data_IF_646603221921
#
_entry.id   IF_646603221921
#
_cell.length_a   1.000
_cell.length_b   1.000
_cell.length_c   1.000
_cell.angle_alpha   90.00
_cell.angle_beta   90.00
_cell.angle_gamma   90.00
#
_symmetry.space_group_name_H-M   'P 1'
#
loop_
_entity.id
_entity.type
_entity.pdbx_description
1 polymer ?
#
# COMPACT_ATOMS: atom_id res chain seq x y z
N UNK A 1 9.58 -11.31 -17.21
CA UNK A 1 8.89 -11.53 -16.12
C UNK A 1 9.75 -10.03 -15.28
N UNK A 2 8.57 -9.47 -15.02
CA UNK A 2 8.60 -7.92 -14.26
C UNK A 2 8.10 -8.19 -12.61
N UNK A 3 8.77 -8.18 -12.14
CA UNK A 3 8.03 -8.39 -10.49
C UNK A 3 9.31 -9.04 -9.81
N UNK A 4 10.17 -8.42 -9.15
CA UNK A 4 11.43 -9.19 -8.31
C UNK A 4 11.77 -8.26 -7.09
N UNK A 5 12.14 -8.47 -5.69
CA UNK A 5 12.66 -7.62 -4.77
C UNK A 5 13.75 -6.69 -5.28
N UNK A 6 13.54 -5.07 -5.10
CA UNK A 6 14.25 -4.15 -5.80
C UNK A 6 14.93 -3.80 -4.25
N UNK A 7 16.19 -3.59 -3.94
CA UNK A 7 16.79 -2.41 -3.15
C UNK A 7 18.01 -1.81 -4.19
N UNK A 8 17.55 -0.37 -4.13
CA UNK A 8 18.83 0.63 -3.99
C UNK A 8 19.13 1.39 -3.16
N UNK A 9 20.43 1.33 -3.25
CA UNK A 9 21.33 2.06 -1.87
C UNK A 9 21.95 3.16 -2.45
N UNK A 10 21.45 4.84 -1.70
CA UNK A 10 21.94 6.03 -1.82
C UNK A 10 22.86 5.97 -1.04
N UNK A 11 24.10 7.11 -0.97
CA UNK A 11 24.58 7.58 -0.15
C UNK A 11 24.71 9.13 -0.70
N UNK A 12 24.86 9.60 0.63
CA UNK A 12 25.12 11.33 0.19
C UNK A 12 26.12 11.53 0.74
N UNK A 13 27.01 12.44 0.47
CA UNK A 13 28.27 12.86 1.01
C UNK A 13 28.35 14.43 0.90
N UNK A 14 29.15 15.41 2.30
CA UNK A 14 29.86 16.40 1.71
C UNK A 14 30.46 16.79 0.03
N UNK A 15 31.15 15.57 0.21
CA UNK A 15 32.40 16.00 -1.03
C UNK A 15 32.41 14.11 -1.58
N UNK A 16 32.89 14.20 -2.73
CA UNK A 16 32.69 12.63 -3.74
C UNK A 16 34.01 11.60 -2.76
N UNK A 17 34.97 12.63 -2.38
CA UNK A 17 35.91 11.41 -1.38
C UNK A 17 35.58 10.93 -0.17
N UNK A 18 34.28 11.14 0.27
CA UNK A 18 32.91 11.07 1.26
C UNK A 18 32.73 9.41 0.85
N UNK A 19 32.85 9.22 -0.07
CA UNK A 19 31.51 8.44 -0.89
C UNK A 19 32.83 7.09 -1.41
N UNK A 20 32.65 6.46 -0.93
CA UNK A 20 34.32 5.15 -0.85
C UNK A 20 33.35 3.86 -1.50
N UNK A 21 32.50 3.64 -1.50
CA UNK A 21 31.80 2.13 -1.46
C UNK A 21 30.24 2.94 -2.72
N UNK A 22 29.88 2.03 -3.65
CA UNK A 22 28.33 2.45 -4.21
C UNK A 22 27.12 1.66 -3.08
N UNK A 23 27.23 0.53 -1.98
CA UNK A 23 26.87 -0.02 -1.41
C UNK A 23 26.80 -0.03 -0.05
N UNK A 24 25.52 0.06 0.72
CA UNK A 24 25.95 0.26 2.07
C UNK A 24 26.28 -0.92 2.87
N UNK A 25 27.57 -0.83 3.65
CA UNK A 25 27.63 -2.37 4.26
C UNK A 25 26.63 -2.86 5.57
N UNK A 26 26.84 -3.54 5.75
CA UNK A 26 26.10 -4.36 6.90
C UNK A 26 26.00 -3.21 8.17
N UNK A 27 24.86 -3.24 9.12
CA UNK A 27 24.65 -2.07 9.82
C UNK A 27 25.00 -0.62 9.69
N UNK A 28 25.16 -0.42 8.46
CA UNK A 28 25.52 1.27 8.17
C UNK A 28 24.25 1.89 7.59
N UNK A 29 23.56 1.83 7.25
CA UNK A 29 22.30 2.07 6.72
C UNK A 29 21.85 3.20 8.00
N UNK A 30 21.58 5.03 7.37
CA UNK A 30 21.01 5.75 8.34
C UNK A 30 19.47 5.93 8.30
N UNK A 31 19.19 5.99 7.24
CA UNK A 31 17.45 5.66 6.72
C UNK A 31 17.30 4.62 5.55
N UNK A 32 16.07 3.80 5.99
CA UNK A 32 15.50 2.49 5.17
C UNK A 32 13.84 3.29 4.75
N UNK A 33 13.85 3.21 3.29
CA UNK A 33 12.40 3.70 2.94
C UNK A 33 12.10 2.44 2.34
N UNK A 34 11.34 1.84 3.04
CA UNK A 34 10.77 0.18 2.59
C UNK A 34 8.74 0.90 1.90
N UNK A 35 9.46 0.80 0.55
CA UNK A 35 8.24 0.67 -0.47
C UNK A 35 7.46 -0.46 -0.37
N UNK A 36 7.55 -1.50 0.07
CA UNK A 36 7.04 -2.99 -0.24
C UNK A 36 7.43 -3.59 1.54
N UNK A 37 6.57 -3.96 2.38
CA UNK A 37 6.91 -4.56 3.12
C UNK A 37 7.69 -5.94 3.35
N UNK A 38 7.11 -6.86 2.41
CA UNK A 38 7.99 -8.37 2.48
C UNK A 38 9.62 -7.92 2.34
N UNK A 39 9.93 -7.10 0.93
CA UNK A 39 10.71 -6.83 0.79
C UNK A 39 11.85 -5.90 1.72
N UNK A 40 11.18 -5.34 2.84
CA UNK A 40 11.88 -4.34 3.54
C UNK A 40 11.91 -5.58 4.90
N UNK A 41 11.09 -6.21 4.92
CA UNK A 41 11.62 -7.43 6.11
C UNK A 41 12.42 -8.78 5.68
N UNK A 42 12.50 -8.53 4.58
CA UNK A 42 13.71 -9.63 3.92
C UNK A 42 14.99 -9.50 4.37
N UNK A 43 15.68 -10.37 4.84
CA UNK A 43 17.40 -10.44 5.24
C UNK A 43 18.56 -9.42 4.87
N UNK A 44 18.25 -9.44 3.34
CA UNK A 44 19.15 -8.50 2.69
C UNK A 44 18.97 -7.09 3.39
N UNK A 45 17.58 -6.67 3.08
CA UNK A 45 17.31 -4.97 3.95
C UNK A 45 17.90 -5.15 5.55
N UNK A 46 17.37 -6.54 6.23
CA UNK A 46 17.17 -6.34 7.81
C UNK A 46 18.86 -5.89 7.92
N UNK A 47 20.01 -6.41 7.25
CA UNK A 47 21.32 -6.92 7.49
C UNK A 47 22.24 -5.47 7.34
N UNK A 48 21.34 -4.45 6.66
CA UNK A 48 21.72 -3.36 6.78
C UNK A 48 21.39 -2.31 8.13
N UNK A 49 20.45 -2.74 8.16
CA UNK A 49 19.64 -2.03 9.84
C UNK A 49 20.79 -2.03 11.08
N UNK A 50 21.08 -0.90 11.84
CA UNK A 50 22.30 -0.54 12.82
C UNK A 50 21.11 -0.07 13.91
N UNK A 51 21.17 -1.38 14.89
CA UNK A 51 19.65 -1.11 15.83
C UNK A 51 20.19 0.37 16.30
N UNK A 52 19.34 0.66 16.97
CA UNK A 52 18.93 1.76 17.92
C UNK A 52 19.51 3.40 17.05
N UNK A 53 19.84 2.98 15.81
CA UNK A 53 20.30 4.36 14.47
C UNK A 53 19.39 4.75 13.48
N UNK A 54 19.70 3.45 12.68
CA UNK A 54 19.33 3.36 11.28
C UNK A 54 17.44 3.82 11.39
N UNK A 55 17.12 4.87 11.19
CA UNK A 55 15.50 4.75 10.72
C UNK A 55 14.46 4.16 9.46
N UNK A 56 13.79 3.70 10.04
CA UNK A 56 12.52 3.03 9.23
C UNK A 56 11.36 3.59 8.63
N UNK A 57 11.15 4.11 7.60
CA UNK A 57 9.39 4.56 6.93
C UNK A 57 9.15 3.36 6.34
N UNK A 58 8.37 2.69 6.58
CA UNK A 58 7.70 1.53 6.13
C UNK A 58 6.18 1.68 5.42
N UNK A 59 5.84 1.29 4.04
CA UNK A 59 4.65 1.29 3.57
C UNK A 59 4.25 -0.26 4.40
N UNK A 60 2.66 -0.12 4.75
CA UNK A 60 2.22 -1.33 5.45
C UNK A 60 1.28 -1.67 4.35
N UNK A 61 0.80 -1.28 2.94
CA UNK A 61 0.47 -1.88 2.26
C UNK A 61 0.36 -3.31 2.12
N UNK A 62 -0.47 -4.17 2.15
CA UNK A 62 -0.46 -5.79 1.88
C UNK A 62 -0.05 -5.94 0.55
N UNK A 63 0.87 -6.17 -0.15
CA UNK A 63 0.26 -6.72 -1.25
C UNK A 63 0.77 -8.00 -1.38
N UNK A 64 -0.65 -8.67 -2.12
CA UNK A 64 -0.04 -10.47 -2.53
C UNK A 64 0.87 -10.85 -2.91
N UNK A 65 1.82 -11.28 -2.70
CA UNK A 65 2.79 -11.82 -4.11
C UNK A 65 2.16 -12.50 -4.79
N UNK A 66 3.17 -13.46 -5.52
CA UNK A 66 2.83 -15.01 -6.43
C UNK A 66 2.57 -16.11 -5.51
N UNK A 67 3.62 -16.61 -4.68
CA UNK A 67 3.29 -17.35 -3.48
C UNK A 67 2.11 -17.24 -3.02
N UNK A 68 1.72 -16.29 -2.31
CA UNK A 68 0.09 -16.15 -1.62
C UNK A 68 -1.04 -16.19 -2.48
N UNK A 69 -0.81 -16.44 -3.79
CA UNK A 69 -1.39 -17.02 -4.51
C UNK A 69 -1.56 -18.39 -5.50
N UNK A 70 -0.80 -18.83 -4.76
CA UNK A 70 -0.46 -20.69 -5.20
C UNK A 70 -1.29 -21.33 -3.39
N UNK A 71 -1.05 -20.48 -2.94
CA UNK A 71 -1.46 -20.82 -0.98
C UNK A 71 -2.95 -20.17 -0.95
N UNK A 72 -4.33 -20.51 -0.94
CA UNK A 72 -5.16 -19.47 -0.90
C UNK A 72 -5.85 -19.63 1.20
N UNK A 73 -4.87 -20.22 1.69
CA UNK A 73 -4.96 -20.43 3.13
C UNK A 73 -4.16 -19.32 3.65
N UNK A 74 -3.25 -19.49 3.11
CA UNK A 74 -1.90 -18.39 3.92
C UNK A 74 -2.25 -17.07 4.37
N UNK A 75 -2.32 -17.11 5.43
CA UNK A 75 -2.94 -15.23 5.67
C UNK A 75 -1.57 -14.57 5.91
N UNK A 76 -1.47 -13.71 5.01
CA UNK A 76 -0.01 -12.94 4.63
C UNK A 76 0.20 -12.31 6.44
N UNK A 77 1.58 -12.51 6.73
CA UNK A 77 2.43 -12.49 8.26
C UNK A 77 2.73 -10.98 8.35
N UNK A 78 1.53 -10.10 7.60
CA UNK A 78 2.42 -8.73 8.20
C UNK A 78 2.76 -8.39 9.60
N UNK A 79 1.82 -9.01 10.32
CA UNK A 79 2.28 -8.38 12.25
C UNK A 79 3.67 -9.08 12.49
N UNK A 80 4.22 -10.65 12.10
CA UNK A 80 5.29 -10.61 12.29
C UNK A 80 6.30 -10.22 11.33
N UNK A 81 6.37 -9.66 10.04
CA UNK A 81 7.26 -8.79 9.21
C UNK A 81 7.65 -7.32 10.28
N UNK A 82 6.38 -6.63 10.63
CA UNK A 82 6.62 -5.40 11.69
C UNK A 82 6.95 -5.76 12.63
N UNK A 83 6.89 -7.19 12.99
CA UNK A 83 7.45 -7.29 14.65
C UNK A 83 8.90 -7.78 14.50
N UNK A 84 9.27 -8.19 13.39
CA UNK A 84 11.08 -8.53 12.82
C UNK A 84 11.60 -6.84 12.53
N UNK A 85 11.14 -6.29 11.96
CA UNK A 85 11.67 -4.90 11.52
C UNK A 85 11.88 -4.37 13.05
N UNK A 86 11.15 -4.35 14.08
CA UNK A 86 10.71 -3.31 15.41
C UNK A 86 11.73 -3.97 16.07
N UNK A 87 12.31 -5.42 16.10
CA UNK A 87 13.08 -6.11 17.33
C UNK A 87 14.39 -5.54 16.76
N UNK A 88 14.25 -5.62 15.15
CA UNK A 88 15.88 -4.94 14.77
C UNK A 88 16.73 -3.47 15.34
N UNK A 89 15.47 -2.86 14.27
CA UNK A 89 15.60 -1.15 14.11
C UNK A 89 15.28 -0.72 15.66
N UNK A 90 14.35 -0.92 16.45
CA UNK A 90 13.45 -0.60 17.44
C UNK A 90 12.32 0.50 16.92
N UNK A 91 11.68 0.35 17.96
CA UNK A 91 10.14 0.66 17.96
C UNK A 91 10.03 2.37 17.64
N UNK A 92 10.29 2.98 18.75
CA UNK A 92 10.87 4.42 18.26
C UNK A 92 11.82 5.30 16.94
N UNK A 93 12.41 3.95 16.24
CA UNK A 93 12.86 4.35 14.99
C UNK A 93 12.15 3.46 13.33
N UNK A 94 11.16 3.25 14.20
CA UNK A 94 10.53 2.54 12.93
C UNK A 94 8.86 3.67 12.77
N UNK A 95 8.81 4.17 12.13
CA UNK A 95 7.12 4.58 11.03
C UNK A 95 6.39 2.92 10.27
N UNK A 96 5.18 3.34 10.40
CA UNK A 96 4.55 2.74 9.58
C UNK A 96 3.12 3.23 9.00
N UNK A 97 3.02 3.09 7.29
CA UNK A 97 2.13 3.81 7.15
C UNK A 97 1.44 3.44 5.54
N UNK A 98 0.24 3.47 6.18
CA UNK A 98 -0.66 2.42 4.56
C UNK A 98 -0.04 4.16 3.33
N UNK A 99 0.87 4.07 2.97
CA UNK A 99 0.96 4.91 1.98
C UNK A 99 0.38 4.73 0.58
N UNK A 100 0.70 3.47 -0.37
CA UNK A 100 -0.38 3.43 -0.73
C UNK A 100 -1.71 3.83 -0.78
N UNK A 101 -2.55 3.38 0.11
CA UNK A 101 -3.98 3.93 0.22
C UNK A 101 -3.87 5.54 0.03
N UNK A 102 -3.37 5.96 0.82
CA UNK A 102 -3.34 7.18 1.16
C UNK A 102 -2.94 7.78 -0.10
N UNK A 103 -2.10 7.52 -0.60
CA UNK A 103 -1.86 7.50 -2.82
C UNK A 103 -2.73 7.72 -3.40
N UNK A 104 -3.60 6.83 -3.16
CA UNK A 104 -4.91 6.26 -4.27
C UNK A 104 -5.86 7.39 -3.73
N UNK A 105 -6.05 7.59 -2.56
CA UNK A 105 -7.43 8.18 -2.15
C UNK A 105 -7.10 10.04 -2.18
N UNK A 106 -6.00 10.27 -2.14
CA UNK A 106 -5.73 12.24 -2.04
C UNK A 106 -5.38 12.12 -3.45
N UNK A 107 -5.01 11.47 -4.70
CA UNK A 107 -4.19 11.42 -5.87
C UNK A 107 -4.76 10.45 -6.90
N UNK A 108 -5.27 9.80 -6.64
CA UNK A 108 -6.02 8.87 -7.10
C UNK A 108 -5.29 7.77 -8.22
N UNK A 109 -3.90 7.57 -7.90
CA UNK A 109 -2.55 7.00 -8.10
C UNK A 109 -1.58 6.52 -7.34
N UNK A 110 -1.80 5.13 -7.22
CA UNK A 110 -0.58 4.37 -6.59
C UNK A 110 0.44 3.90 -6.89
N UNK A 111 1.09 4.66 -8.03
CA UNK A 111 2.27 4.82 -8.72
C UNK A 111 3.21 6.05 -7.66
N UNK A 112 2.06 7.10 -7.59
CA UNK A 112 2.72 8.02 -6.78
C UNK A 112 3.38 7.77 -5.16
N UNK A 113 2.79 6.51 -4.69
CA UNK A 113 3.33 5.94 -3.82
C UNK A 113 4.98 6.25 -3.07
N UNK A 114 5.79 5.99 -4.39
CA UNK A 114 7.14 6.38 -3.76
C UNK A 114 7.31 7.86 -3.26
N UNK A 115 6.69 8.51 -4.24
CA UNK A 115 6.98 9.86 -3.96
C UNK A 115 6.46 10.58 -2.42
N UNK A 116 5.45 10.02 -2.35
CA UNK A 116 4.10 10.30 -1.37
C UNK A 116 5.80 10.07 0.09
N UNK A 117 5.91 8.83 -0.20
CA UNK A 117 7.02 7.82 1.16
C UNK A 117 7.92 9.24 1.06
N UNK A 118 8.82 9.54 0.39
CA UNK A 118 9.29 10.18 -0.10
C UNK A 118 9.52 11.59 0.56
N UNK A 119 7.83 12.44 0.53
CA UNK A 119 7.61 13.45 0.81
C UNK A 119 7.48 13.37 2.79
N UNK A 120 6.90 12.39 3.03
CA UNK A 120 7.33 11.74 4.48
C UNK A 120 8.47 11.82 5.29
N UNK A 121 9.24 10.75 4.66
CA UNK A 121 10.86 10.90 5.34
C UNK A 121 11.36 12.09 5.01
N UNK A 122 11.08 13.46 4.20
CA UNK A 122 11.75 14.77 4.11
C UNK A 122 10.91 15.34 4.97
N UNK A 123 10.00 15.37 5.22
CA UNK A 123 9.15 16.25 6.56
C UNK A 123 9.67 15.47 7.81
N UNK A 124 10.26 14.39 7.81
CA UNK A 124 10.86 14.24 9.36
C UNK A 124 12.15 14.42 9.59
N UNK A 125 12.93 15.10 8.76
CA UNK A 125 14.11 15.67 8.37
C UNK A 125 15.35 14.04 8.02
N UNK A 126 15.04 13.75 7.77
CA UNK A 126 15.01 12.24 7.53
C UNK A 126 16.41 12.54 6.23
N UNK A 127 16.21 13.31 5.23
CA UNK A 127 17.15 13.64 4.04
C UNK A 127 17.51 15.05 3.92
N UNK A 128 18.70 15.00 3.89
CA UNK A 128 19.41 16.30 4.19
C UNK A 128 19.88 17.23 2.75
N UNK A 129 18.34 17.27 2.43
CA UNK A 129 18.25 17.72 0.90
C UNK A 129 17.25 19.25 1.59
N UNK A 130 17.68 20.37 0.50
CA UNK A 130 16.60 21.20 -0.03
C UNK A 130 15.34 20.90 -0.58
N UNK A 131 14.47 21.15 -0.43
CA UNK A 131 12.68 20.83 -0.80
C UNK A 131 12.79 21.40 -2.23
N UNK A 132 13.29 22.84 -2.63
CA UNK A 132 13.64 23.15 -4.01
C UNK A 132 14.65 21.72 -4.76
N UNK A 133 15.53 21.56 -4.57
CA UNK A 133 16.39 20.62 -5.17
C UNK A 133 15.53 19.08 -5.16
N UNK A 134 14.91 18.52 -4.78
CA UNK A 134 13.51 17.37 -4.88
C UNK A 134 12.65 18.00 -5.83
N UNK A 135 11.77 18.65 -5.80
CA UNK A 135 10.90 19.43 -6.44
C UNK A 135 11.61 19.96 -8.22
N UNK A 136 12.61 20.10 -8.28
CA UNK A 136 13.49 20.28 -9.48
C UNK A 136 14.29 18.95 -9.95
N UNK A 137 14.31 17.91 -9.31
CA UNK A 137 14.79 16.84 -9.73
C UNK A 137 13.28 16.38 -10.28
N UNK A 138 12.13 16.69 -9.75
CA UNK A 138 11.18 16.00 -10.70
C UNK A 138 10.34 16.50 -11.63
N UNK A 139 10.80 17.83 -11.75
CA UNK A 139 10.86 18.80 -12.59
C UNK A 139 11.63 17.99 -14.01
N UNK A 140 13.12 17.91 -13.82
CA UNK A 140 13.63 17.38 -14.88
C UNK A 140 13.14 15.90 -14.97
N UNK A 141 13.06 15.18 -14.31
CA UNK A 141 12.51 13.80 -14.82
C UNK A 141 11.09 13.82 -15.57
N UNK A 142 10.45 15.15 -15.84
CA UNK A 142 9.68 15.03 -16.54
C UNK A 142 8.19 14.15 -16.22
N UNK A 143 8.47 13.03 -15.80
CA UNK A 143 7.35 12.29 -16.00
C UNK A 143 6.40 12.19 -14.48
N UNK A 144 4.79 13.09 -15.18
CA UNK A 144 3.86 13.14 -14.22
C UNK A 144 4.01 14.01 -12.98
N UNK A 145 4.66 15.12 -13.64
CA UNK A 145 5.35 15.98 -12.56
C UNK A 145 4.42 17.07 -11.68
N UNK A 146 2.97 16.93 -12.27
CA UNK A 146 1.93 17.68 -11.21
C UNK A 146 1.57 16.67 -10.44
N UNK A 147 1.45 15.49 -10.64
CA UNK A 147 1.24 14.47 -9.68
C UNK A 147 1.92 13.93 -8.60
N UNK A 148 3.50 14.13 -9.04
CA UNK A 148 4.33 13.46 -8.21
C UNK A 148 5.07 14.75 -7.55
N UNK A 149 4.98 16.12 -7.74
CA UNK A 149 4.52 17.56 -6.61
C UNK A 149 3.32 17.18 -5.63
N UNK A 150 2.35 16.72 -5.87
CA UNK A 150 1.27 16.47 -5.33
C UNK A 150 1.81 15.73 -4.44
N UNK A 151 2.05 14.23 -4.63
CA UNK A 151 2.20 13.24 -4.02
C UNK A 151 3.89 13.74 -2.67
N UNK A 152 4.17 14.23 -3.03
CA UNK A 152 5.87 14.97 -2.33
C UNK A 152 5.24 15.28 -1.43
N UNK A 153 4.05 16.92 -1.55
CA UNK A 153 3.39 17.57 -0.63
C UNK A 153 2.42 16.93 0.35
N UNK A 154 1.84 15.99 -0.02
CA UNK A 154 0.61 15.15 0.48
C UNK A 154 1.47 14.18 1.83
N UNK A 155 2.87 13.60 1.60
CA UNK A 155 3.49 12.81 2.05
C UNK A 155 3.93 13.64 3.15
N UNK A 156 4.79 14.58 2.75
CA UNK A 156 5.24 16.21 3.85
C UNK A 156 3.79 16.49 4.73
N UNK A 157 2.32 16.39 4.29
CA UNK A 157 1.61 16.86 5.07
C UNK A 157 1.35 15.74 6.03
N UNK A 158 1.38 14.44 5.51
CA UNK A 158 0.66 13.42 6.37
C UNK A 158 1.97 13.10 7.53
N UNK A 159 3.37 13.79 7.34
CA UNK A 159 4.08 13.63 8.60
C UNK A 159 3.96 14.90 9.07
N UNK A 160 3.56 16.12 9.08
CA UNK A 160 3.06 17.16 9.50
C UNK A 160 2.08 16.96 10.66
N UNK A 161 1.33 16.47 9.95
CA UNK A 161 -0.36 16.49 10.77
C UNK A 161 -1.30 15.14 10.37
N UNK A 162 -0.89 14.29 10.56
CA UNK A 162 -1.42 13.08 10.60
C UNK A 162 -2.24 12.73 10.87
N UNK A 163 -3.22 13.17 11.72
CA UNK A 163 -4.23 13.15 12.55
C UNK A 163 -5.77 13.48 11.60
N UNK A 164 -5.20 15.19 10.70
CA UNK A 164 -5.86 16.16 9.64
C UNK A 164 -5.90 15.57 8.35
N UNK A 165 -5.07 14.48 8.15
CA UNK A 165 -4.74 13.89 6.85
C UNK A 165 -5.56 12.92 6.74
N UNK A 166 -5.88 12.16 8.32
CA UNK A 166 -6.68 10.17 8.11
C UNK A 166 -8.08 11.12 8.10
N UNK A 167 -8.31 11.77 9.55
CA UNK A 167 -9.57 12.60 8.90
C UNK A 167 -9.62 13.33 7.40
N UNK A 168 -9.66 14.13 6.61
CA UNK A 168 -9.35 13.74 5.22
C UNK A 168 -9.53 12.98 4.36
N UNK A 169 -8.91 12.19 4.66
CA UNK A 169 -8.81 10.47 3.92
C UNK A 169 -9.94 10.14 3.96
N UNK A 170 -10.73 9.31 5.70
CA UNK A 170 -11.74 9.17 5.75
C UNK A 170 -13.02 9.99 5.56
N UNK A 171 -12.90 11.00 5.52
CA UNK A 171 -13.86 11.93 5.15
C UNK A 171 -14.50 12.01 3.47
N UNK A 172 -13.13 11.87 2.18
CA UNK A 172 -13.16 11.47 1.31
C UNK A 172 -13.69 10.26 0.87
N UNK A 173 -12.97 8.90 1.44
CA UNK A 173 -14.00 7.42 1.50
C UNK A 173 -15.34 7.60 1.78
N UNK A 174 -15.67 7.95 2.63
CA UNK A 174 -17.07 8.21 2.72
C UNK A 174 -17.92 9.13 1.93
N UNK A 175 -17.27 10.11 1.33
CA UNK A 175 -18.27 11.18 0.49
C UNK A 175 -17.98 10.10 -1.09
N UNK A 176 -17.25 9.49 -1.40
CA UNK A 176 -17.40 8.45 -2.80
C UNK A 176 -18.27 7.42 -2.30
N UNK A 177 -18.85 6.86 -1.93
CA UNK A 177 -19.44 5.81 -1.08
C UNK A 177 -18.81 4.74 -1.24
N UNK A 178 -17.82 4.82 -0.90
CA UNK A 178 -16.39 4.13 -0.85
C UNK A 178 -17.01 3.34 0.82
N UNK A 179 -18.19 3.15 1.46
CA UNK A 179 -17.98 2.47 2.20
C UNK A 179 -17.04 1.65 2.85
N UNK A 180 -16.50 1.72 3.71
CA UNK A 180 -15.66 0.91 4.90
C UNK A 180 -15.69 -0.57 4.25
N UNK A 181 -14.89 -1.14 4.06
CA UNK A 181 -14.46 -2.71 4.00
C UNK A 181 -15.81 -3.55 4.93
N UNK A 182 -15.92 -3.02 5.88
CA UNK A 182 -17.42 -3.79 6.49
C UNK A 182 -19.01 -3.54 5.45
N UNK A 183 -19.23 -3.13 4.18
CA UNK A 183 -19.99 -3.45 3.87
C UNK A 183 -20.27 -4.67 4.54
N UNK A 184 -21.98 -4.52 4.61
CA UNK A 184 -22.68 -5.19 4.73
C UNK A 184 -22.79 -6.55 3.35
N UNK A 185 -23.05 -8.12 3.82
CA UNK A 185 -23.22 -8.58 2.52
C UNK A 185 -23.88 -8.06 1.39
N UNK A 186 -25.21 -7.87 1.87
CA UNK A 186 -26.38 -7.11 0.96
C UNK A 186 -25.51 -6.03 0.06
N UNK A 187 -25.24 -4.91 0.81
CA UNK A 187 -24.75 -3.64 0.27
C UNK A 187 -23.39 -4.43 -0.74
N UNK A 188 -22.85 -5.26 -0.39
CA UNK A 188 -21.39 -5.96 -1.37
C UNK A 188 -22.52 -6.24 -2.56
N UNK A 189 -23.65 -7.04 -2.73
CA UNK A 189 -24.03 -7.91 -3.54
C UNK A 189 -24.82 -6.41 -4.46
N UNK A 190 -25.46 -5.78 -4.09
CA UNK A 190 -26.02 -4.92 -4.77
C UNK A 190 -25.15 -4.11 -5.53
N UNK A 191 -24.34 -3.47 -4.92
CA UNK A 191 -23.07 -2.61 -5.19
C UNK A 191 -22.36 -2.51 -6.67
N UNK A 192 -22.25 -4.20 -6.53
CA UNK A 192 -21.51 -5.17 -7.91
C UNK A 192 -22.32 -5.55 -8.90
N UNK A 193 -23.93 -5.22 -8.52
CA UNK A 193 -24.66 -5.78 -8.93
C UNK A 193 -24.87 -4.58 -10.52
N UNK A 194 -24.80 -3.48 -9.63
CA UNK A 194 -25.19 -2.07 -10.31
C UNK A 194 -24.04 -1.90 -11.11
N UNK A 195 -22.48 -2.19 -10.92
CA UNK A 195 -21.35 -2.05 -11.55
C UNK A 195 -21.16 -3.07 -12.94
N UNK A 196 -21.25 -4.35 -12.79
CA UNK A 196 -21.79 -4.90 -14.06
C UNK A 196 -23.10 -4.54 -15.10
N UNK A 197 -24.09 -3.84 -14.26
CA UNK A 197 -25.16 -3.32 -15.06
C UNK A 197 -24.75 -2.41 -16.00
N UNK A 198 -23.48 -1.37 -15.38
CA UNK A 198 -22.72 -0.18 -15.90
C UNK A 198 -21.62 -0.63 -16.59
N UNK A 199 -20.86 -1.79 -16.45
CA UNK A 199 -19.92 -2.36 -17.28
C UNK A 199 -20.51 -2.91 -18.23
N UNK A 200 -21.57 -3.30 -18.33
CA UNK A 200 -21.83 -4.37 -19.31
C UNK A 200 -23.60 -3.80 -20.27
N UNK A 201 -24.22 -4.63 -19.28
CA UNK A 201 -25.89 -4.43 -19.43
C UNK A 201 -26.77 -4.94 -17.97
N UNK A 202 -27.76 -5.13 -18.05
CA UNK A 202 -28.77 -5.66 -16.97
C UNK A 202 -28.66 -7.01 -17.01
N UNK A 203 -28.83 -7.70 -18.12
CA UNK A 203 -28.87 -9.00 -17.86
C UNK A 203 -27.32 -9.82 -17.75
N UNK A 204 -26.05 -8.67 -17.71
CA UNK A 204 -24.98 -9.15 -17.68
C UNK A 204 -24.86 -9.44 -15.88
N UNK A 205 -25.65 -8.38 -15.26
CA UNK A 205 -26.01 -7.77 -13.53
C UNK A 205 -26.84 -9.20 -13.27
N UNK A 206 -27.54 -9.71 -13.73
CA UNK A 206 -28.58 -10.93 -13.67
C UNK A 206 -28.07 -11.53 -13.22
N UNK A 207 -26.90 -12.02 -14.22
CA UNK A 207 -26.47 -13.71 -14.28
C UNK A 207 -25.67 -13.64 -12.94
N UNK A 208 -24.66 -12.65 -12.10
CA UNK A 208 -24.49 -12.13 -11.18
C UNK A 208 -25.39 -12.53 -9.67
N UNK A 209 -26.44 -11.82 -9.90
CA UNK A 209 -27.22 -11.82 -8.77
C UNK A 209 -27.75 -13.16 -8.88
N UNK A 210 -28.19 -13.81 -9.87
CA UNK A 210 -29.02 -15.26 -9.60
C UNK A 210 -27.91 -16.11 -8.95
N UNK A 211 -26.95 -16.27 -9.68
CA UNK A 211 -25.33 -17.07 -8.97
C UNK A 211 -25.55 -17.17 -7.53
N UNK A 212 -25.04 -15.59 -6.92
CA UNK A 212 -25.26 -15.46 -5.55
C UNK A 212 -26.05 -16.08 -4.81
N UNK A 213 -27.20 -15.28 -5.20
CA UNK A 213 -28.69 -15.68 -5.13
C UNK A 213 -28.69 -17.40 -4.53
N UNK A 214 -28.29 -18.04 -5.76
CA UNK A 214 -28.72 -19.50 -5.45
C UNK A 214 -27.34 -20.12 -4.32
N UNK A 215 -26.53 -19.47 -4.32
CA UNK A 215 -25.63 -19.85 -3.47
C UNK A 215 -26.06 -19.38 -1.77
N UNK A 216 -26.31 -18.44 -1.95
CA UNK A 216 -26.94 -18.48 -0.06
C UNK A 216 -28.23 -18.81 0.07
N UNK A 217 -29.31 -19.35 -0.88
CA UNK A 217 -29.88 -20.59 -0.28
C UNK A 217 -29.67 -21.44 0.00
N UNK A 218 -28.63 -21.68 -0.95
CA UNK A 218 -27.74 -23.32 -0.16
C UNK A 218 -27.34 -23.25 1.12
N UNK A 219 -26.65 -22.09 1.07
CA UNK A 219 -25.84 -22.15 2.09
C UNK A 219 -26.69 -21.83 3.41
N UNK A 220 -27.84 -20.97 3.59
CA UNK A 220 -29.04 -21.22 4.60
C UNK A 220 -29.25 -22.39 4.88
N UNK A 221 -29.51 -23.03 3.78
CA UNK A 221 -30.49 -24.42 4.26
C UNK A 221 -29.60 -25.35 4.48
N UNK A 222 -28.53 -25.54 4.81
CA UNK A 222 -27.55 -26.12 5.15
C UNK A 222 -26.52 -25.77 6.42
N UNK A 223 -26.25 -24.82 6.18
CA UNK A 223 -25.23 -24.01 7.34
C UNK A 223 -25.74 -22.82 8.19
N UNK A 224 -26.62 -23.34 9.25
CA UNK A 224 -26.92 -22.46 10.38
C UNK A 224 -26.35 -21.28 10.69
N UNK A 225 -26.83 -19.99 9.56
CA UNK A 225 -26.16 -18.36 10.30
C UNK A 225 -24.70 -18.14 9.94
N UNK A 226 -24.01 -18.80 8.94
CA UNK A 226 -22.95 -18.82 8.38
C UNK A 226 -22.98 -18.94 6.47
N UNK A 227 -22.69 -17.34 6.45
CA UNK A 227 -22.77 -16.71 4.83
C UNK A 227 -21.38 -16.60 4.19
N UNK A 228 -20.52 -17.60 4.30
CA UNK A 228 -18.69 -16.67 4.33
C UNK A 228 -18.78 -17.87 2.90
N UNK A 229 -19.35 -18.59 2.38
CA UNK A 229 -19.56 -19.06 0.83
C UNK A 229 -20.06 -17.40 0.30
N UNK A 230 -21.26 -17.42 0.83
CA UNK A 230 -22.01 -16.40 -0.49
C UNK A 230 -21.18 -15.17 -0.49
N UNK A 231 -20.03 -14.86 0.70
CA UNK A 231 -19.71 -13.89 0.78
C UNK A 231 -18.16 -13.72 -1.02
N UNK A 232 -17.74 -15.34 -0.36
CA UNK A 232 -16.54 -15.44 -1.03
C UNK A 232 -16.77 -15.57 -2.85
N UNK A 233 -18.28 -16.14 -3.07
CA UNK A 233 -18.94 -16.19 -4.22
C UNK A 233 -19.16 -14.62 -4.51
N UNK A 234 -20.22 -13.66 -4.04
CA UNK A 234 -20.09 -12.38 -3.87
C UNK A 234 -18.54 -11.61 -4.45
N UNK A 235 -18.00 -11.96 -3.79
CA UNK A 235 -16.36 -11.22 -4.18
C UNK A 235 -15.79 -12.05 -5.05
N UNK A 236 -15.78 -12.50 -5.45
CA UNK A 236 -14.56 -13.40 -6.19
C UNK A 236 -15.35 -13.45 -7.70
N UNK A 237 -16.25 -14.09 -7.83
CA UNK A 237 -17.14 -13.96 -9.00
C UNK A 237 -17.42 -12.72 -9.87
N UNK A 238 -17.58 -12.04 -9.72
CA UNK A 238 -17.62 -10.34 -9.74
C UNK A 238 -16.54 -9.50 -10.31
N UNK A 239 -14.77 -10.47 -9.96
CA UNK A 239 -13.92 -10.49 -9.98
C UNK A 239 -13.53 -10.83 -11.54
N UNK A 240 -14.31 -12.28 -11.78
CA UNK A 240 -14.06 -12.91 -12.70
C UNK A 240 -15.36 -12.23 -14.02
N UNK A 241 -15.84 -11.35 -14.16
CA UNK A 241 -16.75 -11.04 -14.82
C UNK A 241 -16.48 -9.34 -15.07
N UNK A 242 -16.21 -9.07 -14.12
CA UNK A 242 -15.05 -7.85 -14.23
C UNK A 242 -14.17 -7.75 -14.85
N UNK A 243 -13.15 -8.47 -15.33
CA UNK A 243 -12.25 -8.61 -15.84
C UNK A 243 -11.64 -8.75 -17.00
N UNK A 244 -10.97 -7.71 -17.13
CA UNK A 244 -10.01 -6.98 -18.56
C UNK A 244 -9.10 -7.33 -18.80
#
# INVERSE_FOLDING_TARGET
QKGGAVLSHLRIGKCPADIHSPRINSQAADLVIGGDLVVTGGQKTLSLIKSGHTKLVVNSYELITGDFTMNADMLFPSLKIKQSIQEIAGKDNTEFLNATQLANTLIGDTIATNIFLLGFVYQRGLIPMEQSSIEKAIEINGLAVKTNKLAFLWGRRKAYDSKRVDELTDSIVAGFGIKDPYLSLDEIIQHRGDILTAYQNKDYSKRYLKLVERVRKVEIDRLLGNLALTEAVARYYFKLMAYK
#
